data_IF_278655355941
#
_entry.id   IF_278655355941
#
_cell.length_a   1.000
_cell.length_b   1.000
_cell.length_c   1.000
_cell.angle_alpha   90.00
_cell.angle_beta   90.00
_cell.angle_gamma   90.00
#
_symmetry.space_group_name_H-M   'P 1'
#
loop_
_entity.id
_entity.type
_entity.pdbx_description
1 polymer ?
#
# COMPACT_ATOMS: atom_id res chain seq x y z
N UNK A 1 -51.25 -26.49 -46.46
CA UNK A 1 -51.07 -24.93 -45.25
C UNK A 1 -51.56 -25.46 -43.84
N UNK A 2 -50.39 -25.73 -43.21
CA UNK A 2 -50.60 -25.39 -41.76
C UNK A 2 -50.12 -24.01 -41.04
N UNK A 3 -50.65 -24.00 -39.94
CA UNK A 3 -50.58 -22.50 -39.46
C UNK A 3 -48.91 -22.01 -38.51
N UNK A 4 -48.70 -21.25 -38.95
CA UNK A 4 -47.49 -20.86 -37.99
C UNK A 4 -47.63 -20.62 -37.05
N UNK A 5 -47.25 -21.14 -36.32
CA UNK A 5 -46.60 -20.35 -34.73
C UNK A 5 -45.56 -19.64 -34.28
N UNK A 6 -46.42 -18.52 -34.05
CA UNK A 6 -45.19 -17.31 -33.48
C UNK A 6 -44.37 -17.74 -32.39
N UNK A 7 -43.55 -17.94 -31.95
CA UNK A 7 -42.99 -17.68 -30.58
C UNK A 7 -42.76 -16.16 -30.41
N UNK A 8 -43.87 -15.81 -29.94
CA UNK A 8 -43.61 -14.35 -28.96
C UNK A 8 -42.59 -14.42 -28.11
N UNK A 9 -41.85 -13.42 -28.43
CA UNK A 9 -40.51 -12.36 -27.79
C UNK A 9 -41.20 -12.58 -26.11
N UNK A 10 -40.80 -13.45 -25.24
CA UNK A 10 -40.75 -12.98 -23.74
C UNK A 10 -38.81 -13.10 -23.24
N UNK A 11 -38.26 -12.02 -23.22
CA UNK A 11 -36.97 -12.28 -23.00
C UNK A 11 -36.33 -10.69 -23.03
N UNK A 12 -36.93 -9.86 -22.10
CA UNK A 12 -36.48 -8.63 -22.21
C UNK A 12 -36.45 -7.82 -20.60
N UNK A 13 -37.30 -8.04 -19.87
CA UNK A 13 -36.88 -8.15 -18.61
C UNK A 13 -36.39 -8.85 -17.38
N UNK A 14 -35.93 -10.15 -17.59
CA UNK A 14 -35.54 -10.93 -16.40
C UNK A 14 -33.80 -10.33 -16.79
N UNK A 15 -33.33 -9.80 -17.22
CA UNK A 15 -31.68 -9.55 -17.48
C UNK A 15 -31.39 -8.69 -16.41
N UNK A 16 -32.02 -7.67 -15.71
CA UNK A 16 -31.09 -6.61 -14.71
C UNK A 16 -31.38 -6.97 -13.95
N UNK A 17 -32.24 -7.74 -13.24
CA UNK A 17 -32.38 -8.09 -11.59
C UNK A 17 -31.15 -9.11 -11.42
N UNK A 18 -31.14 -10.31 -12.09
CA UNK A 18 -29.90 -11.47 -11.77
C UNK A 18 -28.63 -10.78 -12.18
N UNK A 19 -28.47 -9.84 -12.62
CA UNK A 19 -27.08 -8.84 -12.83
C UNK A 19 -26.85 -8.24 -11.71
N UNK A 20 -27.48 -7.84 -11.55
CA UNK A 20 -27.26 -6.62 -9.80
C UNK A 20 -27.65 -7.78 -8.62
N UNK A 21 -28.33 -8.99 -8.78
CA UNK A 21 -27.77 -10.00 -7.38
C UNK A 21 -26.75 -10.44 -7.83
N UNK A 22 -26.17 -11.35 -8.97
CA UNK A 22 -24.64 -11.60 -9.00
C UNK A 22 -23.76 -10.67 -8.57
N UNK A 23 -23.65 -9.40 -8.91
CA UNK A 23 -22.60 -8.24 -8.83
C UNK A 23 -22.80 -8.59 -7.12
N UNK A 24 -23.94 -8.02 -6.46
CA UNK A 24 -24.11 -8.16 -5.05
C UNK A 24 -23.63 -9.33 -4.23
N UNK A 25 -23.77 -10.29 -4.92
CA UNK A 25 -23.18 -11.71 -4.48
C UNK A 25 -21.63 -11.64 -4.79
N UNK A 26 -21.66 -11.54 -5.64
CA UNK A 26 -19.42 -10.99 -5.89
C UNK A 26 -18.89 -10.20 -5.20
N UNK A 27 -19.44 -9.12 -4.59
CA UNK A 27 -19.44 -8.47 -3.72
C UNK A 27 -19.21 -8.83 -2.18
N UNK A 28 -19.96 -9.40 -1.65
CA UNK A 28 -20.21 -10.39 -0.49
C UNK A 28 -19.21 -11.16 -0.35
N UNK A 29 -18.97 -11.82 -1.55
CA UNK A 29 -18.16 -12.72 -1.36
C UNK A 29 -16.36 -12.77 -1.22
N UNK A 30 -16.39 -11.44 -2.08
CA UNK A 30 -15.36 -10.67 -1.86
C UNK A 30 -14.45 -10.15 -0.37
N UNK A 31 -15.48 -9.73 0.37
CA UNK A 31 -15.64 -8.86 1.44
C UNK A 31 -15.36 -9.79 2.64
N UNK A 32 -16.61 -10.91 2.17
CA UNK A 32 -15.95 -12.23 3.17
C UNK A 32 -14.21 -12.75 3.15
N UNK A 33 -14.20 -12.73 1.71
CA UNK A 33 -12.90 -13.64 1.94
C UNK A 33 -11.72 -12.44 2.13
N UNK A 34 -12.10 -11.16 2.20
CA UNK A 34 -10.99 -10.23 2.49
C UNK A 34 -10.88 -10.15 4.28
N UNK A 35 -12.25 -10.36 4.73
CA UNK A 35 -12.42 -10.42 6.44
C UNK A 35 -11.91 -11.59 6.39
N UNK A 36 -12.17 -13.04 6.53
CA UNK A 36 -11.24 -13.92 6.52
C UNK A 36 -9.54 -13.78 6.42
N UNK A 37 -9.48 -13.53 5.20
CA UNK A 37 -7.74 -13.49 5.16
C UNK A 37 -7.32 -11.90 6.22
N UNK A 38 -8.07 -11.00 6.19
CA UNK A 38 -7.39 -9.68 7.60
C UNK A 38 -7.60 -10.91 8.76
N UNK A 39 -8.59 -11.24 8.89
CA UNK A 39 -8.35 -12.03 10.62
C UNK A 39 -7.06 -13.06 10.55
N UNK A 40 -7.12 -14.33 9.59
CA UNK A 40 -5.98 -15.01 9.31
C UNK A 40 -4.27 -14.37 9.41
N UNK A 41 -4.96 -13.22 9.12
CA UNK A 41 -3.15 -12.37 9.14
C UNK A 41 -3.04 -11.63 10.30
N UNK A 42 -4.06 -11.31 10.99
CA UNK A 42 -4.23 -10.96 12.48
C UNK A 42 -3.26 -11.39 13.19
N UNK A 43 -4.01 -13.18 13.62
CA UNK A 43 -3.83 -14.07 14.43
C UNK A 43 -2.33 -14.66 14.00
N UNK A 44 -1.78 -14.86 12.72
CA UNK A 44 -0.27 -15.15 12.32
C UNK A 44 0.90 -14.19 13.09
N UNK A 45 0.25 -12.82 12.95
CA UNK A 45 1.09 -11.66 12.97
C UNK A 45 1.09 -11.85 14.78
N UNK A 46 0.30 -12.07 15.55
CA UNK A 46 0.06 -11.80 16.52
C UNK A 46 1.38 -13.45 17.31
N UNK A 47 0.97 -14.37 16.67
CA UNK A 47 2.09 -15.47 16.83
C UNK A 47 3.14 -15.08 16.79
N UNK A 48 3.85 -14.45 15.42
CA UNK A 48 4.65 -14.58 15.20
C UNK A 48 5.61 -13.19 16.17
N UNK A 49 4.91 -12.48 16.78
CA UNK A 49 5.32 -11.57 17.71
C UNK A 49 5.71 -12.30 18.78
N UNK A 50 4.90 -13.43 19.18
CA UNK A 50 4.81 -13.67 20.81
C UNK A 50 5.96 -14.83 20.52
N UNK A 51 6.44 -15.51 19.43
CA UNK A 51 6.76 -17.12 19.59
C UNK A 51 7.79 -16.89 18.75
N UNK A 52 8.27 -15.56 17.80
CA UNK A 52 8.92 -15.34 17.00
C UNK A 52 9.00 -16.33 15.22
N UNK A 53 9.31 -15.57 14.10
CA UNK A 53 8.60 -16.56 12.89
C UNK A 53 8.90 -17.53 12.51
N UNK A 54 10.39 -18.00 12.61
CA UNK A 54 10.52 -19.65 12.75
C UNK A 54 9.99 -20.43 13.81
N UNK A 55 9.90 -20.43 14.43
CA UNK A 55 9.54 -20.84 16.06
C UNK A 55 7.59 -21.54 15.28
N UNK A 56 6.92 -20.51 14.66
CA UNK A 56 5.42 -20.37 14.23
C UNK A 56 5.28 -21.14 13.38
N UNK A 57 4.37 -22.28 13.28
CA UNK A 57 4.28 -22.92 12.44
C UNK A 57 2.68 -22.47 11.86
N UNK A 58 2.44 -23.44 10.69
CA UNK A 58 0.99 -22.99 9.86
C UNK A 58 0.09 -23.52 10.92
N UNK A 59 0.22 -24.83 11.59
CA UNK A 59 -0.60 -25.65 12.16
C UNK A 59 -1.27 -24.98 13.45
N UNK A 60 0.06 -24.18 13.88
CA UNK A 60 -0.38 -23.33 15.31
C UNK A 60 -1.32 -22.31 14.89
N UNK A 61 -0.58 -21.48 13.93
CA UNK A 61 -1.48 -20.52 13.02
C UNK A 61 -2.98 -21.00 12.94
N UNK A 62 -3.70 -21.82 11.92
CA UNK A 62 -4.51 -22.28 11.51
C UNK A 62 -5.29 -23.08 13.19
N UNK A 63 -5.02 -23.35 13.97
CA UNK A 63 -5.24 -24.15 14.66
C UNK A 63 -6.06 -22.59 15.91
N UNK A 64 -5.17 -21.53 16.13
CA UNK A 64 -5.45 -20.43 16.54
C UNK A 64 -6.07 -19.40 15.84
N UNK A 65 -6.65 -19.38 14.83
CA UNK A 65 -7.84 -18.93 13.74
C UNK A 65 -8.99 -19.77 13.52
N UNK A 66 -8.80 -21.02 14.07
CA UNK A 66 -10.28 -22.35 13.93
C UNK A 66 -10.51 -22.69 12.81
N UNK A 67 -9.34 -22.63 11.83
CA UNK A 67 -9.12 -23.07 10.41
C UNK A 67 -8.90 -24.29 10.31
N UNK A 68 -8.91 -24.52 9.19
CA UNK A 68 -8.12 -25.83 8.48
C UNK A 68 -6.68 -25.43 7.89
N UNK A 69 -5.79 -26.25 7.57
CA UNK A 69 -4.72 -26.15 6.92
C UNK A 69 -4.99 -25.65 5.38
N UNK A 70 -6.15 -26.59 4.99
CA UNK A 70 -6.55 -26.64 3.41
C UNK A 70 -7.11 -24.88 3.90
N UNK A 71 -8.14 -24.36 4.45
CA UNK A 71 -8.38 -23.17 4.28
C UNK A 71 -7.20 -22.25 4.32
N UNK A 72 -6.10 -21.85 5.16
CA UNK A 72 -4.96 -21.20 5.11
C UNK A 72 -4.83 -21.53 3.63
N UNK A 73 -3.98 -22.31 3.21
CA UNK A 73 -3.60 -22.66 1.52
C UNK A 73 -4.62 -21.63 0.44
N UNK A 74 -5.84 -21.83 0.93
CA UNK A 74 -6.75 -20.73 0.25
C UNK A 74 -6.22 -19.37 -0.11
N UNK A 75 -6.20 -19.15 0.77
CA UNK A 75 -5.75 -17.17 0.92
C UNK A 75 -4.48 -17.24 0.78
N UNK A 76 -3.21 -18.09 1.64
CA UNK A 76 -2.12 -17.82 1.33
C UNK A 76 -1.14 -18.92 0.97
N UNK A 77 -0.27 -18.53 -0.13
CA UNK A 77 0.31 -20.06 -0.96
C UNK A 77 1.67 -20.53 0.48
N UNK A 78 2.19 -19.37 1.43
CA UNK A 78 2.68 -20.40 2.88
C UNK A 78 3.40 -18.97 3.88
N UNK A 79 3.87 -18.99 4.47
CA UNK A 79 3.97 -18.58 5.81
C UNK A 79 4.28 -17.01 5.59
N UNK A 80 5.54 -17.13 4.67
CA UNK A 80 6.08 -15.87 4.07
C UNK A 80 4.74 -14.63 3.11
N UNK A 81 4.02 -15.31 2.57
CA UNK A 81 2.99 -14.76 1.58
C UNK A 81 1.75 -14.33 2.90
N UNK A 82 1.76 -14.25 4.16
CA UNK A 82 1.15 -13.77 5.24
C UNK A 82 2.44 -12.36 5.60
N UNK A 83 2.71 -12.54 5.69
CA UNK A 83 3.30 -11.33 6.17
C UNK A 83 3.71 -10.20 5.41
N UNK A 84 3.82 -10.90 4.02
CA UNK A 84 3.68 -9.59 2.37
C UNK A 84 2.47 -9.09 2.53
N UNK A 85 1.52 -10.14 2.34
CA UNK A 85 0.04 -9.55 3.07
C UNK A 85 -0.25 -8.55 3.48
N UNK A 86 0.03 -8.22 5.12
CA UNK A 86 0.36 -7.55 5.82
C UNK A 86 0.52 -6.41 5.25
N UNK A 87 2.20 -6.31 4.48
CA UNK A 87 3.00 -5.10 4.25
C UNK A 87 2.12 -4.96 3.37
N UNK A 88 1.61 -4.93 2.39
CA UNK A 88 1.19 -4.79 0.84
C UNK A 88 -0.68 -4.19 1.53
N UNK A 89 -1.15 -4.50 2.64
CA UNK A 89 -2.32 -3.63 3.20
C UNK A 89 -1.16 -2.22 3.85
N UNK A 90 -0.24 -2.31 4.75
CA UNK A 90 0.05 -0.88 4.91
C UNK A 90 0.85 -0.40 3.84
N UNK A 91 0.81 -0.66 2.89
CA UNK A 91 0.99 -0.18 1.14
C UNK A 91 0.16 0.61 0.48
N UNK A 92 -1.31 -0.34 0.95
CA UNK A 92 -2.27 0.50 0.51
C UNK A 92 -3.28 1.86 1.59
N UNK A 93 -3.06 1.33 2.49
CA UNK A 93 -2.90 2.56 4.05
C UNK A 93 -2.02 4.16 3.59
N UNK A 94 -1.03 3.68 2.97
CA UNK A 94 -0.03 4.74 2.41
C UNK A 94 -0.73 5.15 1.30
N UNK A 95 -0.82 4.61 0.22
CA UNK A 95 -1.34 5.20 -1.02
C UNK A 95 -2.68 6.24 -1.04
N UNK A 96 -4.16 5.56 0.10
CA UNK A 96 -4.95 6.16 0.69
C UNK A 96 -4.19 7.68 1.73
N UNK A 97 -4.19 7.69 2.21
CA UNK A 97 -2.86 8.24 2.66
C UNK A 97 -2.69 9.58 2.07
N UNK A 98 -2.06 9.54 1.16
CA UNK A 98 -1.27 10.22 0.34
C UNK A 98 -2.68 10.89 -0.63
N UNK A 99 -3.94 9.98 -0.94
CA UNK A 99 -4.83 10.91 -1.27
C UNK A 99 -5.53 11.58 -0.97
N UNK A 100 -5.47 11.68 0.62
CA UNK A 100 -6.15 12.38 1.42
C UNK A 100 -5.23 13.52 1.54
N UNK A 101 -4.03 13.95 1.06
CA UNK A 101 -3.04 15.26 1.44
C UNK A 101 -4.22 16.14 0.13
N UNK A 102 -3.52 17.29 0.64
CA UNK A 102 -3.64 18.30 -0.30
C UNK A 102 -3.18 18.40 -1.52
N UNK A 103 -3.65 18.69 -2.91
CA UNK A 103 -2.81 18.78 -4.16
C UNK A 103 -2.32 19.74 -4.19
N UNK A 104 -2.24 20.87 -3.76
CA UNK A 104 -0.98 22.16 -3.70
C UNK A 104 0.14 21.64 -3.33
N UNK A 105 -0.02 20.59 -1.91
CA UNK A 105 1.24 19.76 -1.38
C UNK A 105 2.34 19.32 -2.23
N UNK A 106 3.60 19.86 -2.05
CA UNK A 106 4.72 19.76 -1.98
C UNK A 106 4.58 18.31 -2.30
N UNK A 107 5.38 17.18 -3.25
CA UNK A 107 5.47 15.82 -3.42
C UNK A 107 6.10 15.38 -2.02
N UNK A 108 7.24 15.59 -1.71
CA UNK A 108 8.09 15.46 -0.25
C UNK A 108 7.39 15.54 0.24
N UNK A 109 7.04 16.77 0.87
CA UNK A 109 5.71 16.89 2.32
C UNK A 109 4.58 15.90 2.21
N UNK A 110 3.95 15.93 1.14
CA UNK A 110 2.91 14.86 1.24
C UNK A 110 3.33 13.04 1.20
N UNK A 111 4.53 12.96 0.61
CA UNK A 111 5.19 11.44 1.50
C UNK A 111 5.21 11.50 2.42
N UNK A 112 6.35 12.23 3.11
CA UNK A 112 6.36 12.72 4.78
C UNK A 112 5.11 12.49 5.57
N UNK A 113 4.31 13.40 5.10
CA UNK A 113 2.57 13.37 5.53
C UNK A 113 2.54 11.61 5.61
N UNK A 114 2.27 11.10 4.68
CA UNK A 114 1.57 10.08 4.55
C UNK A 114 2.17 8.89 4.84
N UNK A 115 4.03 8.78 5.23
CA UNK A 115 4.38 7.72 6.50
C UNK A 115 4.04 8.36 8.16
N UNK A 116 2.77 9.26 8.55
CA UNK A 116 2.77 9.10 9.15
C UNK A 116 1.26 7.70 9.65
N UNK A 117 1.11 7.22 9.04
CA UNK A 117 0.09 6.01 8.89
C UNK A 117 1.03 4.48 9.13
N UNK A 118 2.16 4.98 8.53
CA UNK A 118 3.07 3.35 8.98
C UNK A 118 4.14 3.72 10.72
N UNK A 119 4.16 4.94 10.78
CA UNK A 119 4.72 5.20 11.72
C UNK A 119 3.58 5.17 13.14
N UNK A 120 2.12 5.72 12.46
CA UNK A 120 1.04 5.23 14.17
C UNK A 120 1.24 3.63 14.08
N UNK A 121 1.07 2.93 13.08
CA UNK A 121 1.03 1.39 13.01
C UNK A 121 2.27 0.88 14.02
N UNK A 122 3.76 1.62 14.19
CA UNK A 122 4.90 0.71 14.99
C UNK A 122 4.72 1.57 15.73
N UNK A 123 4.26 2.61 16.48
CA UNK A 123 4.07 3.28 17.52
C UNK A 123 3.02 2.70 18.36
N UNK A 124 1.87 2.05 17.91
CA UNK A 124 0.56 1.14 18.42
C UNK A 124 1.31 0.01 19.17
N UNK A 125 1.85 -0.73 18.55
CA UNK A 125 2.83 -1.85 18.65
C UNK A 125 3.94 -1.92 18.32
N UNK A 126 5.04 -1.26 19.30
CA UNK A 126 6.62 -1.19 19.01
C UNK A 126 7.33 -2.48 18.77
N UNK A 127 7.10 -3.45 20.07
CA UNK A 127 7.57 -4.84 20.28
C UNK A 127 7.33 -5.68 18.86
N UNK A 128 5.93 -5.86 18.58
CA UNK A 128 5.40 -6.29 17.13
C UNK A 128 6.25 -6.28 15.65
N UNK A 129 6.38 -4.30 15.81
CA UNK A 129 7.07 -3.69 15.12
C UNK A 129 8.07 -4.07 14.71
N UNK A 130 9.01 -4.53 15.82
CA UNK A 130 10.30 -4.49 15.97
C UNK A 130 10.61 -6.35 15.67
N UNK A 131 9.98 -7.43 15.48
CA UNK A 131 10.00 -8.32 15.56
C UNK A 131 9.43 -8.77 14.60
N UNK A 132 8.87 -7.82 13.75
CA UNK A 132 7.94 -8.01 12.24
C UNK A 132 9.76 -7.44 11.17
N UNK A 133 10.28 -6.28 11.49
CA UNK A 133 11.42 -6.35 10.81
C UNK A 133 12.70 -6.99 11.18
N UNK A 134 12.93 -7.26 12.28
CA UNK A 134 14.09 -8.44 12.20
C UNK A 134 14.02 -9.22 11.86
N UNK A 135 12.38 -10.33 11.90
CA UNK A 135 12.10 -10.87 10.88
C UNK A 135 12.28 -10.65 9.21
N UNK A 136 12.04 -9.71 8.46
CA UNK A 136 12.24 -9.22 7.51
C UNK A 136 13.93 -9.06 7.25
N UNK A 137 14.67 -8.82 8.30
CA UNK A 137 16.36 -8.52 7.94
C UNK A 137 16.95 -9.80 8.24
N UNK A 138 16.15 -10.52 8.94
CA UNK A 138 17.29 -11.74 9.60
C UNK A 138 17.03 -13.10 7.98
N UNK A 139 15.93 -12.79 7.13
CA UNK A 139 15.32 -14.01 6.13
C UNK A 139 15.60 -13.45 4.33
N UNK A 140 16.56 -13.85 4.11
CA UNK A 140 17.05 -13.25 2.63
C UNK A 140 15.72 -13.54 1.55
N UNK A 141 15.14 -14.57 1.54
CA UNK A 141 14.08 -15.05 0.59
C UNK A 141 13.26 -14.03 1.20
N UNK A 142 12.85 -13.45 2.71
CA UNK A 142 11.59 -12.40 2.80
C UNK A 142 12.02 -11.22 2.34
N UNK A 143 13.81 -10.68 2.30
CA UNK A 143 13.93 -9.67 1.70
C UNK A 143 13.72 -9.74 0.23
N UNK A 144 14.43 -10.36 -0.30
CA UNK A 144 13.95 -10.36 -1.88
C UNK A 144 12.51 -10.09 -2.42
N UNK A 145 11.71 -11.10 -1.59
CA UNK A 145 9.92 -10.26 -2.48
C UNK A 145 9.39 -9.24 -1.52
N UNK A 146 10.18 -8.86 -0.22
CA UNK A 146 10.06 -7.57 0.06
C UNK A 146 10.18 -6.53 -0.52
N UNK A 147 11.64 -6.28 -1.74
CA UNK A 147 12.25 -5.75 -2.75
C UNK A 147 11.05 -5.48 -3.66
N UNK A 148 10.31 -6.88 -4.43
CA UNK A 148 9.60 -6.75 -5.21
C UNK A 148 8.38 -6.48 -4.87
N UNK A 149 7.66 -6.09 -3.22
CA UNK A 149 6.69 -5.56 -3.12
C UNK A 149 7.15 -4.13 -3.10
N UNK A 150 7.91 -4.01 -2.84
CA UNK A 150 8.60 -2.06 -3.13
C UNK A 150 8.25 -1.35 -4.15
N UNK A 151 8.85 -2.56 -5.50
CA UNK A 151 8.28 -1.84 -6.74
C UNK A 151 6.73 -1.82 -7.01
N UNK A 152 6.03 -2.73 -6.03
CA UNK A 152 4.31 -2.40 -6.26
C UNK A 152 3.68 -0.88 -5.89
N UNK A 153 4.61 -0.91 -4.70
CA UNK A 153 4.25 0.57 -3.85
C UNK A 153 4.67 1.41 -5.07
N UNK A 154 5.63 1.40 -5.56
CA UNK A 154 5.89 2.40 -6.56
C UNK A 154 5.35 2.97 -7.44
N UNK A 155 4.88 1.29 -7.98
CA UNK A 155 3.43 2.01 -9.55
C UNK A 155 2.33 2.53 -9.08
N UNK A 156 1.55 2.29 -7.35
CA UNK A 156 0.67 2.98 -6.65
C UNK A 156 0.45 4.48 -6.75
N UNK A 157 2.26 5.06 -6.08
CA UNK A 157 2.38 5.95 -5.27
C UNK A 157 2.40 7.11 -7.12
N UNK A 158 3.02 6.27 -8.10
CA UNK A 158 3.60 7.20 -9.09
C UNK A 158 2.17 8.21 -10.04
N UNK A 159 1.09 7.94 -10.08
CA UNK A 159 -0.18 8.48 -10.39
C UNK A 159 0.12 9.85 -9.57
N UNK A 160 -0.34 9.47 -7.98
CA UNK A 160 -0.26 10.87 -7.21
C UNK A 160 0.56 11.81 -7.11
N UNK A 161 1.78 11.27 -7.29
CA UNK A 161 3.26 12.22 -6.82
C UNK A 161 3.60 12.88 -8.78
N UNK A 162 3.51 12.17 -9.53
CA UNK A 162 3.26 12.57 -10.89
C UNK A 162 2.41 14.11 -10.77
N UNK A 163 1.21 13.91 -10.49
CA UNK A 163 0.34 15.67 -10.68
C UNK A 163 1.04 16.37 -9.82
N UNK A 164 1.91 16.07 -8.21
CA UNK A 164 2.09 16.98 -7.75
C UNK A 164 3.61 17.67 -8.12
N UNK A 165 4.09 17.03 -9.31
CA UNK A 165 4.95 17.08 -9.86
C UNK A 165 5.00 18.25 -10.99
N UNK A 166 3.92 18.05 -11.57
CA UNK A 166 3.37 18.80 -12.30
C UNK A 166 2.91 19.83 -12.41
N UNK A 167 2.54 20.20 -11.22
CA UNK A 167 2.00 21.65 -10.48
C UNK A 167 2.83 22.77 -10.44
N UNK A 168 3.16 23.45 -10.83
CA UNK A 168 4.05 24.99 -11.18
C UNK A 168 4.12 25.84 -10.13
N UNK A 169 3.91 25.08 -9.00
CA UNK A 169 3.94 26.25 -7.80
C UNK A 169 4.55 25.76 -6.64
N UNK A 170 5.61 24.84 -6.82
CA UNK A 170 6.98 24.61 -5.64
C UNK A 170 8.23 25.07 -5.94
N UNK A 171 7.72 26.39 -6.23
CA UNK A 171 9.50 27.16 -6.06
C UNK A 171 9.34 27.99 -4.48
N UNK A 172 10.60 28.31 -3.85
CA UNK A 172 10.31 28.64 -2.69
C UNK A 172 9.64 29.95 -3.29
N UNK A 173 8.52 30.73 -2.36
CA UNK A 173 7.65 31.88 -2.53
C UNK A 173 8.49 33.21 -2.98
N UNK A 174 8.66 33.21 -4.37
CA UNK A 174 9.09 34.52 -4.81
C UNK A 174 7.63 35.41 -5.06
N UNK A 175 7.54 36.41 -3.67
CA UNK A 175 6.75 37.73 -3.89
C UNK A 175 7.09 38.10 -5.09
N UNK A 176 6.18 37.75 -6.27
CA UNK A 176 6.11 39.19 -7.30
C UNK A 176 4.65 38.45 -7.95
N UNK A 177 3.98 40.12 -8.06
CA UNK A 177 2.43 39.65 -8.51
C UNK A 177 2.76 39.70 -10.11
N UNK A 178 1.92 38.77 -11.31
CA UNK A 178 1.65 39.17 -12.54
C UNK A 178 0.88 37.60 -13.17
N UNK A 179 -0.42 37.81 -13.27
CA UNK A 179 -1.17 37.22 -13.85
C UNK A 179 -0.99 36.48 -15.06
N UNK A 180 -2.62 35.69 -15.51
CA UNK A 180 -2.43 35.28 -16.79
C UNK A 180 -2.80 33.36 -16.66
N UNK A 181 -3.97 33.06 -16.71
CA UNK A 181 -4.13 31.89 -16.91
C UNK A 181 -3.33 31.22 -18.29
N UNK A 182 -3.04 29.96 -17.76
CA UNK A 182 -3.00 28.91 -18.73
C UNK A 182 -3.72 27.69 -18.67
N UNK A 183 -4.70 27.63 -19.60
CA UNK A 183 -5.68 26.53 -19.87
C UNK A 183 -4.62 24.98 -20.00
N UNK A 184 -5.14 24.40 -18.81
CA UNK A 184 -4.51 22.87 -18.85
C UNK A 184 -4.79 22.02 -20.05
N UNK A 185 -3.98 22.13 -20.92
CA UNK A 185 -4.16 20.90 -22.07
C UNK A 185 -3.38 19.65 -21.68
N UNK A 186 -4.72 18.75 -21.10
CA UNK A 186 -4.18 17.59 -20.77
C UNK A 186 -3.82 16.75 -21.65
N UNK A 187 -2.51 16.52 -21.73
CA UNK A 187 -1.11 16.08 -22.63
C UNK A 187 -1.24 14.14 -21.95
N UNK A 188 -1.77 13.32 -22.43
CA UNK A 188 -1.11 12.30 -22.16
C UNK A 188 -0.27 11.33 -22.71
N UNK A 189 1.17 11.93 -21.60
CA UNK A 189 2.37 11.59 -22.34
C UNK A 189 3.20 12.29 -21.54
N UNK A 190 3.17 12.02 -19.97
CA UNK A 190 4.46 12.55 -19.57
C UNK A 190 5.75 11.97 -19.58
N UNK A 191 6.30 12.82 -20.39
CA UNK A 191 7.82 11.91 -21.53
C UNK A 191 8.56 11.47 -20.23
N UNK A 192 9.51 10.75 -20.87
CA UNK A 192 10.68 9.71 -20.23
C UNK A 192 11.07 10.22 -18.66
N UNK A 193 11.85 11.42 -19.13
CA UNK A 193 12.02 12.41 -18.18
C UNK A 193 11.42 12.69 -16.57
N UNK A 194 9.90 13.10 -16.82
CA UNK A 194 9.07 13.22 -15.86
C UNK A 194 8.71 11.54 -15.34
N UNK A 195 8.47 10.80 -15.96
CA UNK A 195 8.88 9.59 -15.45
C UNK A 195 9.77 8.98 -14.44
N UNK A 196 10.68 9.41 -15.11
CA UNK A 196 12.36 9.18 -14.06
C UNK A 196 12.05 10.35 -13.05
N UNK A 197 11.81 11.64 -13.14
CA UNK A 197 11.55 12.62 -11.74
C UNK A 197 10.52 11.65 -10.90
N UNK A 198 9.51 11.45 -11.15
CA UNK A 198 8.75 10.95 -10.32
C UNK A 198 9.02 9.44 -9.10
N UNK A 199 9.62 8.77 -10.53
CA UNK A 199 10.26 7.23 -9.68
C UNK A 199 11.31 7.59 -8.71
N UNK A 200 12.42 8.54 -8.93
CA UNK A 200 13.25 9.28 -8.22
C UNK A 200 13.16 9.76 -6.95
N UNK A 201 11.95 10.44 -6.80
CA UNK A 201 11.33 11.00 -5.78
C UNK A 201 10.48 9.91 -4.32
N UNK A 202 9.77 9.37 -5.43
CA UNK A 202 9.16 7.83 -4.54
C UNK A 202 10.44 6.89 -4.34
N UNK A 203 11.72 6.22 -4.99
CA UNK A 203 12.59 5.67 -4.09
C UNK A 203 13.43 6.51 -3.07
N UNK A 204 13.28 7.82 -3.46
CA UNK A 204 14.42 8.29 -2.21
C UNK A 204 13.46 8.26 -0.82
N UNK A 205 12.17 8.46 -1.47
CA UNK A 205 11.32 8.60 0.00
C UNK A 205 11.12 6.78 0.78
N UNK A 206 11.10 6.18 -0.16
CA UNK A 206 10.85 4.81 0.56
C UNK A 206 12.63 4.31 1.32
N UNK A 207 13.39 4.79 0.36
CA UNK A 207 15.36 4.58 1.32
C UNK A 207 14.83 5.62 2.39
N UNK A 208 14.26 6.61 2.34
CA UNK A 208 14.71 7.18 3.83
C UNK A 208 13.73 6.76 4.72
N UNK A 209 12.40 5.87 4.09
CA UNK A 209 11.91 5.08 5.18
C UNK A 209 12.89 3.72 5.30
N UNK A 210 13.39 2.99 4.98
CA UNK A 210 13.86 2.17 5.22
C UNK A 210 15.37 2.12 5.96
N UNK A 211 15.76 3.12 5.48
CA UNK A 211 17.37 3.73 6.53
C UNK A 211 16.62 3.94 8.17
N UNK A 212 15.83 5.06 7.78
CA UNK A 212 15.02 5.31 8.94
C UNK A 212 14.56 3.54 9.89
N UNK A 213 14.08 3.27 9.27
CA UNK A 213 13.63 1.72 10.30
C UNK A 213 14.89 0.88 10.66
N UNK A 214 16.17 1.00 10.02
CA UNK A 214 17.28 0.08 10.27
C UNK A 214 17.84 0.67 10.99
N UNK A 215 17.90 2.09 11.02
CA UNK A 215 18.39 3.04 12.57
C UNK A 215 17.14 3.13 13.88
N UNK A 216 16.17 2.77 13.45
CA UNK A 216 15.13 2.73 14.57
C UNK A 216 15.32 0.98 15.49
N UNK A 217 15.49 0.44 14.59
CA UNK A 217 16.11 -1.28 15.24
C UNK A 217 17.53 -1.31 16.24
N UNK A 218 18.07 -0.73 15.06
CA UNK A 218 19.38 -0.10 15.89
C UNK A 218 19.39 0.45 17.20
N UNK A 219 18.43 1.09 17.48
CA UNK A 219 18.24 1.42 18.94
C UNK A 219 17.15 0.63 19.36
N UNK A 220 16.78 -0.49 19.47
CA UNK A 220 16.10 -1.33 20.03
C UNK A 220 14.17 -0.30 20.17
N UNK A 221 13.84 0.42 19.42
CA UNK A 221 12.92 1.26 19.29
C UNK A 221 12.49 2.24 20.20
N UNK A 222 13.61 2.88 20.51
CA UNK A 222 14.28 4.03 21.60
C UNK A 222 14.29 5.07 21.46
N UNK A 223 14.20 5.45 19.96
CA UNK A 223 14.36 6.64 19.43
C UNK A 223 13.15 6.60 18.48
N UNK A 224 12.35 7.80 18.50
CA UNK A 224 11.16 7.86 17.68
C UNK A 224 11.45 7.90 16.65
N UNK A 225 10.50 6.76 15.78
CA UNK A 225 10.94 6.57 14.39
C UNK A 225 10.53 7.82 13.13
N UNK A 226 9.77 8.57 14.07
CA UNK A 226 9.43 9.86 13.52
C UNK A 226 10.53 10.74 13.12
N UNK A 227 10.96 10.86 14.56
CA UNK A 227 12.22 11.96 14.53
C UNK A 227 13.69 11.49 13.69
N UNK A 228 13.67 10.15 13.70
CA UNK A 228 14.70 9.39 12.58
C UNK A 228 14.14 10.14 10.94
N UNK A 229 13.14 9.37 10.45
CA UNK A 229 12.80 9.42 9.57
C UNK A 229 12.69 11.51 9.27
N UNK A 230 12.14 12.09 10.00
CA UNK A 230 12.65 13.90 9.68
C UNK A 230 13.88 14.01 9.38
N UNK A 231 14.40 13.57 10.06
CA UNK A 231 16.12 13.47 10.18
C UNK A 231 16.80 13.46 8.31
N UNK A 232 17.00 11.31 8.15
CA UNK A 232 16.46 11.23 7.14
C UNK A 232 16.32 11.40 6.23
N UNK A 233 15.03 12.17 6.29
CA UNK A 233 14.48 12.53 4.45
C UNK A 233 14.58 14.17 4.26
N UNK A 234 15.28 15.05 5.49
CA UNK A 234 16.08 16.29 5.56
C UNK A 234 17.39 16.16 4.59
N UNK A 235 17.77 15.27 4.58
CA UNK A 235 19.46 15.28 4.40
C UNK A 235 19.33 14.87 2.48
N UNK A 236 17.97 14.15 2.69
CA UNK A 236 18.57 13.82 0.95
C UNK A 236 17.11 15.02 0.28
N UNK A 237 16.55 15.92 0.93
CA UNK A 237 15.56 16.86 0.07
C UNK A 237 16.40 17.56 -0.99
N UNK A 238 15.53 17.36 -2.06
CA UNK A 238 16.07 17.85 -3.26
C UNK A 238 16.17 18.75 -3.22
N UNK A 239 17.17 19.60 -3.48
CA UNK A 239 17.77 21.04 -3.76
C UNK A 239 17.15 21.65 -4.96
N UNK A 240 16.30 22.48 -4.75
CA UNK A 240 15.44 23.70 -6.10
C UNK A 240 17.34 23.70 -6.63
N UNK A 241 16.99 23.20 -8.03
CA UNK A 241 18.41 23.41 -9.10
C UNK A 241 17.36 23.88 -10.24
#
# INVERSE_FOLDING_TARGET
>A
MPPSISWGRCGAAYSTTVAGEVSAGLDLRERTRRAVRTELMSVAMDLFVRNGYEATTIDEIVAAAGMSRRSFFRYFGSKEDVVLGHLDALGASLAEALDQRPANEDAWTALRRAFDTLIAHQTSDPQGALSMRQMLDGNPGLQARNLERQCRWHDRLAPQIAARLSYPGTGPADDSPAGAGAVVDSHPGAGPAAGARTAAVIGAALACMEAANRAWMATDGRTPLATILDDVMRTVRPAAF
#
